data_IF_584057055245
#
_entry.id   IF_584057055245
#
_cell.length_a   1.000
_cell.length_b   1.000
_cell.length_c   1.000
_cell.angle_alpha   90.00
_cell.angle_beta   90.00
_cell.angle_gamma   90.00
#
_symmetry.space_group_name_H-M   'P 1'
#
loop_
_entity.id
_entity.type
_entity.pdbx_description
1 polymer ?
#
# COMPACT_ATOMS: atom_id res chain seq x y z
N UNK A 1 -15.44 19.06 -17.01
CA UNK A 1 -14.43 19.36 -16.60
C UNK A 1 -13.62 18.36 -17.17
N UNK A 2 -12.85 19.09 -18.06
CA UNK A 2 -11.69 18.35 -18.19
C UNK A 2 -10.73 18.71 -16.88
N UNK A 3 -10.34 17.07 -15.87
CA UNK A 3 -9.53 17.42 -15.03
C UNK A 3 -8.19 17.33 -15.43
N UNK A 4 -7.11 18.49 -15.11
CA UNK A 4 -6.27 18.97 -15.57
C UNK A 4 -5.20 17.60 -15.23
N UNK A 5 -4.23 17.56 -15.63
CA UNK A 5 -3.63 15.74 -15.42
C UNK A 5 -2.01 16.97 -14.95
N UNK A 6 -1.60 16.43 -13.44
CA UNK A 6 -0.24 16.60 -13.00
C UNK A 6 0.66 16.01 -13.31
N UNK A 7 2.25 16.61 -13.48
CA UNK A 7 3.15 16.29 -14.00
C UNK A 7 4.16 15.36 -13.54
N UNK A 8 3.26 13.66 -13.50
CA UNK A 8 3.96 12.74 -12.49
C UNK A 8 3.34 11.56 -13.32
N UNK A 9 4.27 10.18 -13.49
CA UNK A 9 3.84 9.30 -13.76
C UNK A 9 3.95 8.30 -12.36
N UNK A 10 2.23 7.85 -12.02
CA UNK A 10 2.21 6.89 -10.62
C UNK A 10 2.25 5.40 -11.42
N UNK A 11 3.49 4.74 -10.59
CA UNK A 11 4.27 3.35 -10.64
C UNK A 11 3.44 2.98 -10.02
N UNK A 12 1.86 2.07 -10.03
CA UNK A 12 1.19 1.28 -9.50
C UNK A 12 0.26 0.85 -10.52
N UNK A 13 -0.25 -0.43 -9.94
CA UNK A 13 -1.41 -1.35 -10.88
C UNK A 13 -2.48 -0.84 -9.88
N UNK A 14 -2.20 -0.52 -8.46
CA UNK A 14 -2.94 -0.59 -7.75
C UNK A 14 -4.37 0.70 -8.01
N UNK A 15 -5.69 0.03 -7.79
CA UNK A 15 -6.59 0.70 -8.46
C UNK A 15 -6.93 1.71 -7.00
N UNK A 16 -7.25 1.47 -5.88
CA UNK A 16 -7.07 2.23 -4.44
C UNK A 16 -6.45 3.26 -4.79
N UNK A 17 -5.19 3.04 -5.18
CA UNK A 17 -3.87 4.03 -5.14
C UNK A 17 -4.75 5.34 -5.97
N UNK A 18 -5.28 4.90 -7.03
CA UNK A 18 -5.44 6.16 -8.12
C UNK A 18 -6.68 6.81 -7.32
N UNK A 19 -7.31 5.81 -6.78
CA UNK A 19 -9.14 6.39 -6.21
C UNK A 19 -8.91 7.16 -5.07
N UNK A 20 -7.77 6.96 -4.35
CA UNK A 20 -7.47 7.95 -3.25
C UNK A 20 -6.63 9.13 -3.95
N UNK A 21 -5.68 9.27 -4.84
CA UNK A 21 -5.48 10.14 -5.53
C UNK A 21 -6.62 11.36 -6.18
N UNK A 22 -7.65 10.31 -6.86
CA UNK A 22 -8.76 11.00 -7.66
C UNK A 22 -9.24 11.76 -6.49
N UNK A 23 -9.56 10.90 -5.11
CA UNK A 23 -10.93 11.66 -3.96
C UNK A 23 -9.99 13.27 -3.72
N UNK A 24 -8.67 13.25 -3.51
CA UNK A 24 -8.04 14.97 -3.63
C UNK A 24 -7.78 15.61 -4.50
N UNK A 25 -8.45 15.24 -5.94
CA UNK A 25 -8.62 16.08 -7.10
C UNK A 25 -6.99 15.88 -7.80
N UNK A 26 -6.02 15.24 -7.49
CA UNK A 26 -4.81 14.64 -7.97
C UNK A 26 -5.01 13.62 -9.33
N UNK A 27 -4.70 13.56 -10.06
CA UNK A 27 -4.30 13.18 -11.41
C UNK A 27 -3.22 13.00 -11.89
N UNK A 28 -2.87 11.84 -12.22
CA UNK A 28 -1.39 11.68 -12.96
C UNK A 28 -1.45 11.40 -14.33
N UNK A 29 -0.51 12.06 -14.75
CA UNK A 29 0.01 12.32 -16.56
C UNK A 29 -0.25 10.73 -16.69
N UNK A 30 0.19 10.02 -16.33
CA UNK A 30 0.49 8.63 -16.90
C UNK A 30 0.54 7.15 -15.60
N UNK A 31 -0.54 6.31 -15.76
CA UNK A 31 -0.24 5.26 -14.88
C UNK A 31 0.37 4.39 -15.11
N UNK A 32 1.51 3.46 -14.68
CA UNK A 32 2.48 2.63 -15.56
C UNK A 32 2.47 1.16 -14.22
N UNK A 33 2.55 -0.02 -14.44
CA UNK A 33 2.64 -1.00 -13.72
C UNK A 33 4.07 -1.42 -13.78
N UNK A 34 5.17 -1.32 -12.83
CA UNK A 34 6.85 -1.72 -12.90
C UNK A 34 6.50 -3.24 -12.60
N UNK A 35 7.02 -3.63 -13.08
CA UNK A 35 7.22 -5.10 -12.99
C UNK A 35 8.38 -4.96 -12.30
N UNK A 36 8.96 -5.91 -11.27
CA UNK A 36 10.04 -5.91 -10.47
C UNK A 36 10.08 -7.02 -9.76
N UNK A 37 10.92 -7.70 -9.44
CA UNK A 37 11.06 -8.78 -8.33
C UNK A 37 11.03 -8.12 -6.98
N UNK A 38 9.96 -8.49 -5.97
CA UNK A 38 9.60 -8.24 -5.02
C UNK A 38 9.63 -9.19 -3.49
N UNK A 39 10.61 -10.07 -3.71
CA UNK A 39 11.42 -11.27 -2.89
C UNK A 39 11.75 -10.43 -1.63
N UNK A 40 11.49 -11.13 -0.41
CA UNK A 40 11.88 -10.84 0.79
C UNK A 40 13.28 -11.30 0.51
N UNK A 41 14.46 -10.36 0.90
CA UNK A 41 15.78 -10.61 1.00
C UNK A 41 16.42 -11.43 2.38
N UNK A 42 17.35 -12.26 2.52
CA UNK A 42 17.88 -12.76 3.84
C UNK A 42 17.72 -11.86 4.45
N UNK A 43 17.19 -12.04 5.99
CA UNK A 43 17.22 -10.81 6.85
C UNK A 43 17.01 -9.47 7.11
N UNK A 44 16.05 -9.20 5.96
CA UNK A 44 15.18 -7.92 5.74
C UNK A 44 14.05 -7.85 6.59
N UNK A 45 14.50 -6.32 7.43
CA UNK A 45 13.18 -6.09 8.23
C UNK A 45 12.19 -5.32 7.95
N UNK A 46 10.63 -5.61 7.59
CA UNK A 46 9.80 -4.87 7.44
C UNK A 46 9.80 -3.82 6.77
N UNK A 47 10.50 -2.79 7.31
CA UNK A 47 10.90 -1.21 7.06
C UNK A 47 12.12 -1.21 6.03
N UNK A 48 12.43 -2.06 5.96
CA UNK A 48 13.62 -1.75 4.94
C UNK A 48 12.95 -2.71 3.34
N UNK A 49 12.66 -3.71 3.15
CA UNK A 49 12.02 -4.39 2.59
C UNK A 49 10.83 -3.55 1.76
N UNK A 50 9.87 -2.78 2.43
CA UNK A 50 8.57 -1.95 2.06
C UNK A 50 9.58 -0.82 1.12
N UNK A 51 10.83 -0.11 1.66
CA UNK A 51 11.22 1.01 1.14
C UNK A 51 11.95 0.58 -0.01
N UNK A 52 12.78 -0.74 -0.18
CA UNK A 52 13.11 -1.52 -1.08
C UNK A 52 12.22 -1.80 -2.58
N UNK A 53 11.58 -1.95 -2.01
CA UNK A 53 10.13 -2.54 -2.96
C UNK A 53 9.72 -1.12 -4.03
N UNK A 54 8.88 -0.18 -2.82
CA UNK A 54 8.74 1.13 -3.55
C UNK A 54 9.29 1.91 -4.20
N UNK A 55 10.97 2.34 -3.51
CA UNK A 55 12.45 2.48 -4.60
C UNK A 55 12.17 2.02 -5.70
N UNK A 56 12.25 0.41 -5.71
CA UNK A 56 12.62 -0.11 -7.35
C UNK A 56 11.79 -0.20 -8.22
N UNK A 57 10.20 0.43 -7.45
CA UNK A 57 9.22 0.35 -8.66
C UNK A 57 9.51 1.83 -9.27
N UNK A 58 9.52 2.77 -8.45
CA UNK A 58 10.01 3.98 -9.60
C UNK A 58 11.32 4.15 -10.21
N UNK A 59 12.57 3.51 -9.82
CA UNK A 59 13.20 3.10 -10.64
C UNK A 59 13.61 2.56 -11.66
N UNK A 60 12.51 1.56 -11.84
CA UNK A 60 12.42 0.53 -13.03
C UNK A 60 11.07 1.86 -13.86
N UNK A 61 10.38 2.44 -13.13
CA UNK A 61 9.60 3.46 -14.27
C UNK A 61 10.39 4.60 -15.34
N UNK A 62 11.62 4.94 -14.27
CA UNK A 62 12.56 5.80 -14.52
C UNK A 62 12.83 5.68 -16.12
N UNK A 63 13.35 4.12 -15.90
CA UNK A 63 13.73 3.68 -17.15
C UNK A 63 12.99 3.80 -18.67
N UNK A 64 11.52 3.49 -18.17
CA UNK A 64 10.35 4.31 -19.09
C UNK A 64 10.55 5.81 -19.23
N UNK A 65 10.76 6.17 -18.65
CA UNK A 65 9.83 7.87 -18.33
C UNK A 65 11.42 8.73 -17.73
N UNK A 66 12.11 8.84 -18.49
CA UNK A 66 13.64 9.37 -17.60
C UNK A 66 13.54 10.75 -16.91
N UNK A 67 12.43 11.69 -17.88
CA UNK A 67 11.98 13.10 -17.98
C UNK A 67 11.09 13.52 -16.92
N UNK A 68 10.33 12.50 -16.47
CA UNK A 68 9.35 12.58 -15.63
C UNK A 68 9.45 12.26 -14.32
N UNK A 69 8.75 12.93 -13.07
CA UNK A 69 8.60 12.39 -11.94
C UNK A 69 8.05 10.94 -11.66
N UNK A 70 8.59 10.53 -11.01
CA UNK A 70 7.45 9.10 -10.48
C UNK A 70 7.33 8.49 -9.07
N UNK A 71 6.11 8.81 -8.95
CA UNK A 71 5.49 8.06 -7.89
C UNK A 71 4.89 7.04 -7.77
N UNK A 72 5.84 6.31 -6.46
CA UNK A 72 5.54 5.25 -6.46
C UNK A 72 5.31 4.24 -4.91
N UNK A 73 4.40 3.19 -5.16
CA UNK A 73 4.25 2.87 -3.59
C UNK A 73 4.46 1.62 -2.97
N UNK A 74 4.55 1.27 -1.98
CA UNK A 74 4.65 -0.44 -1.42
C UNK A 74 3.47 -0.45 0.24
N UNK A 75 3.19 -1.10 0.32
CA UNK A 75 2.04 -1.88 1.35
C UNK A 75 2.24 -3.12 1.91
N UNK A 76 2.83 -3.24 2.82
CA UNK A 76 2.67 -4.38 3.69
C UNK A 76 2.18 -4.70 4.98
N UNK A 77 1.73 -5.95 5.27
CA UNK A 77 1.26 -5.57 6.79
C UNK A 77 2.38 -6.58 7.67
N UNK A 78 2.26 -5.92 8.96
CA UNK A 78 3.52 -7.05 9.82
C UNK A 78 3.03 -6.76 11.21
N UNK A 79 3.65 -7.61 11.91
CA UNK A 79 3.38 -8.28 13.50
C UNK A 79 5.19 -8.21 13.57
N UNK A 80 5.58 -7.99 14.57
CA UNK A 80 7.34 -8.04 15.18
C UNK A 80 7.79 -7.88 13.91
N UNK A 81 8.31 -8.90 13.57
CA UNK A 81 9.54 -8.69 12.18
C UNK A 81 9.14 -9.72 11.41
N UNK A 82 7.55 -10.60 11.49
CA UNK A 82 6.91 -11.44 10.06
C UNK A 82 5.85 -10.53 9.60
N UNK A 83 6.11 -10.68 8.08
CA UNK A 83 5.62 -9.67 6.98
C UNK A 83 4.32 -10.88 6.40
N UNK A 84 3.41 -10.10 6.27
CA UNK A 84 2.35 -10.55 5.59
C UNK A 84 1.97 -10.10 4.45
N UNK A 85 2.25 -11.01 3.40
CA UNK A 85 2.58 -10.18 2.06
C UNK A 85 0.92 -10.68 1.38
N UNK A 86 0.60 -10.73 0.22
CA UNK A 86 -0.29 -11.01 -0.34
C UNK A 86 -0.78 -12.41 -0.14
N UNK A 87 -1.71 -12.97 0.49
CA UNK A 87 -1.85 -14.76 0.91
C UNK A 87 -2.00 -15.31 -0.97
N UNK A 88 -1.36 -16.23 -1.13
CA UNK A 88 -0.61 -17.41 -2.05
C UNK A 88 -2.37 -17.57 -2.41
N UNK A 89 -3.55 -18.50 -1.19
CA UNK A 89 -4.92 -18.95 -1.25
C UNK A 89 -5.20 -18.68 -0.20
N UNK A 90 -6.62 -19.47 -0.03
CA UNK A 90 -7.81 -19.47 0.56
C UNK A 90 -7.17 -19.52 2.20
N UNK A 91 -6.11 -20.86 2.42
CA UNK A 91 -5.97 -21.21 3.66
C UNK A 91 -5.00 -20.42 4.11
N UNK A 92 -4.05 -19.88 2.98
CA UNK A 92 -2.70 -18.46 4.10
C UNK A 92 -3.95 -17.31 4.58
N UNK A 93 -5.03 -16.82 3.71
CA UNK A 93 -5.40 -15.98 3.96
C UNK A 93 -6.50 -16.16 5.35
N UNK A 94 -6.85 -17.19 5.38
CA UNK A 94 -7.28 -18.15 6.57
C UNK A 94 -6.47 -17.68 7.86
N UNK A 95 -5.55 -18.55 7.55
CA UNK A 95 -4.32 -18.20 9.03
C UNK A 95 -3.88 -16.60 9.48
N UNK A 96 -4.07 -16.21 8.07
CA UNK A 96 -3.53 -14.60 8.89
C UNK A 96 -4.58 -14.04 9.46
N UNK A 97 -5.89 -14.14 8.85
CA UNK A 97 -7.29 -13.99 9.40
C UNK A 97 -6.88 -14.21 11.35
N UNK A 98 -7.07 -15.26 10.88
CA UNK A 98 -6.91 -16.64 12.37
C UNK A 98 -5.76 -15.61 13.45
N UNK A 99 -4.37 -14.90 12.86
CA UNK A 99 -3.68 -14.82 13.38
C UNK A 99 -3.93 -13.36 14.26
N UNK A 100 -4.53 -12.80 13.02
CA UNK A 100 -4.71 -11.05 13.48
C UNK A 100 -6.29 -10.89 14.80
N UNK A 101 -7.04 -11.95 14.67
CA UNK A 101 -7.88 -12.30 15.49
C UNK A 101 -7.49 -11.50 16.88
N UNK A 102 -8.28 -10.88 17.56
CA UNK A 102 -7.98 -9.89 18.72
C UNK A 102 -6.76 -9.74 19.12
N UNK A 103 -5.87 -8.94 17.52
CA UNK A 103 -4.21 -8.34 17.97
C UNK A 103 -4.79 -7.27 17.19
N UNK A 104 -3.17 -6.64 17.64
CA UNK A 104 -3.17 -5.61 16.67
C UNK A 104 -1.56 -5.68 15.92
N UNK A 105 -1.57 -4.84 14.21
CA UNK A 105 -0.51 -5.06 13.87
C UNK A 105 -0.65 -3.92 13.20
N UNK A 106 0.50 -4.01 12.02
CA UNK A 106 1.13 -2.66 11.50
C UNK A 106 0.66 -3.25 10.02
N UNK A 107 0.33 -1.71 9.88
CA UNK A 107 0.72 -1.30 8.13
C UNK A 107 1.68 -0.48 7.97
N UNK A 108 2.15 -1.21 7.12
CA UNK A 108 3.37 0.10 6.51
C UNK A 108 3.12 0.51 5.28
N UNK A 109 2.86 1.32 4.91
CA UNK A 109 3.07 2.29 3.13
C UNK A 109 4.54 2.98 3.40
N UNK A 110 5.47 2.67 2.11
CA UNK A 110 5.97 3.23 1.84
C UNK A 110 6.09 4.30 0.58
N UNK A 111 5.76 5.52 0.34
CA UNK A 111 5.95 6.00 -0.98
C UNK A 111 7.21 6.53 -1.23
N UNK A 112 7.32 6.64 -3.05
CA UNK A 112 8.35 6.97 -3.18
C UNK A 112 8.28 8.04 -4.32
N UNK A 113 9.12 9.28 -4.34
CA UNK A 113 9.02 10.11 -5.55
C UNK A 113 10.42 10.59 -6.40
N UNK A 114 10.50 9.62 -7.26
CA UNK A 114 12.06 9.99 -7.87
C UNK A 114 11.73 10.59 -9.29
N UNK A 115 13.28 11.29 -9.54
CA UNK A 115 13.35 12.06 -10.84
C UNK A 115 14.98 12.34 -11.01
N UNK A 116 15.30 11.82 -12.12
CA UNK A 116 16.90 11.83 -11.97
C UNK A 116 17.53 11.36 -10.98
N UNK A 117 18.64 12.22 -9.98
CA UNK A 117 19.49 11.63 -8.86
C UNK A 117 18.66 11.90 -7.69
N UNK A 118 17.31 12.47 -7.84
CA UNK A 118 16.35 12.67 -6.33
C UNK A 118 15.92 11.39 -6.31
N UNK A 119 15.90 10.96 -5.19
CA UNK A 119 15.15 10.09 -4.58
C UNK A 119 14.81 10.30 -2.92
N UNK A 120 13.23 10.54 -3.35
CA UNK A 120 12.47 10.54 -1.38
C UNK A 120 11.58 9.77 -1.35
N UNK A 121 11.92 9.02 0.20
CA UNK A 121 11.27 8.03 0.44
C UNK A 121 10.80 8.04 1.99
N UNK A 122 9.17 8.41 2.14
CA UNK A 122 8.55 8.66 3.30
C UNK A 122 8.24 7.02 3.90
N UNK A 123 8.09 7.04 4.93
CA UNK A 123 7.42 5.82 5.52
C UNK A 123 6.57 5.65 6.77
N UNK A 124 5.20 5.64 6.62
CA UNK A 124 4.10 5.66 7.08
C UNK A 124 3.73 4.45 7.74
N UNK A 125 3.64 4.32 8.84
CA UNK A 125 2.99 3.19 9.91
C UNK A 125 2.18 3.24 10.64
N UNK A 126 0.87 2.56 10.93
CA UNK A 126 -0.67 2.86 11.19
C UNK A 126 -1.09 1.55 11.52
N UNK A 127 -1.25 1.54 12.87
CA UNK A 127 -1.42 0.53 14.05
C UNK A 127 -3.30 0.22 13.99
N UNK A 128 -3.23 -0.92 13.33
CA UNK A 128 -3.92 -1.66 13.71
C UNK A 128 -5.01 -2.90 14.27
N UNK A 129 -6.19 -2.60 15.16
CA UNK A 129 -6.80 -3.33 16.13
C UNK A 129 -7.95 -4.27 15.71
N UNK A 130 -7.71 -5.40 15.63
CA UNK A 130 -8.98 -6.28 15.56
C UNK A 130 -9.50 -6.76 16.51
N UNK A 131 -10.81 -7.26 16.21
CA UNK A 131 -11.53 -7.66 16.83
C UNK A 131 -11.46 -9.02 17.24
N UNK A 132 -11.76 -10.06 18.33
CA UNK A 132 -11.90 -11.22 18.00
C UNK A 132 -12.75 -11.94 17.11
N UNK A 133 -12.38 -12.55 16.34
CA UNK A 133 -13.40 -12.99 15.25
C UNK A 133 -13.21 -14.50 15.34
N UNK A 134 -14.93 -14.81 15.27
CA UNK A 134 -15.19 -16.12 15.38
C UNK A 134 -15.33 -17.03 13.68
N UNK A 135 -15.15 -18.44 14.06
CA UNK A 135 -15.20 -19.26 12.50
C UNK A 135 -15.60 -18.61 11.79
N UNK A 136 -17.30 -18.47 12.00
CA UNK A 136 -18.40 -18.08 10.98
C UNK A 136 -18.04 -16.92 10.23
N UNK A 137 -17.58 -15.59 10.56
CA UNK A 137 -16.98 -14.51 10.40
C UNK A 137 -16.04 -14.85 9.37
N UNK A 138 -15.03 -15.54 10.28
CA UNK A 138 -13.79 -15.74 8.67
C UNK A 138 -13.99 -16.42 7.25
N UNK A 139 -15.22 -17.52 7.60
CA UNK A 139 -15.51 -18.29 6.36
C UNK A 139 -16.28 -17.26 5.49
N UNK A 140 -17.63 -16.38 6.29
CA UNK A 140 -17.90 -15.37 5.58
C UNK A 140 -17.13 -14.55 5.03
N UNK A 141 -16.23 -14.19 5.46
CA UNK A 141 -14.89 -12.98 4.63
C UNK A 141 -14.64 -13.46 3.46
N UNK A 142 -13.86 -15.02 3.90
CA UNK A 142 -13.26 -15.51 2.93
C UNK A 142 -14.27 -15.75 1.48
N UNK A 143 -15.82 -16.05 1.75
CA UNK A 143 -16.42 -15.95 0.65
C UNK A 143 -16.74 -15.21 -0.09
N UNK A 144 -16.07 -13.54 0.23
CA UNK A 144 -16.60 -12.70 -0.61
C UNK A 144 -15.32 -12.60 -1.70
N UNK A 145 -14.40 -13.14 -1.38
CA UNK A 145 -13.04 -13.17 -2.35
C UNK A 145 -12.09 -11.74 -1.92
N UNK A 146 -12.64 -10.79 -1.27
CA UNK A 146 -12.05 -9.89 -1.00
C UNK A 146 -10.70 -9.57 -0.24
N UNK A 147 -10.06 -10.72 -0.02
CA UNK A 147 -8.85 -10.92 0.31
C UNK A 147 -7.53 -11.21 -0.44
N UNK A 148 -7.90 -11.39 -1.97
CA UNK A 148 -7.14 -11.77 -2.98
C UNK A 148 -6.62 -10.21 -3.06
N UNK A 149 -5.32 -10.39 -3.47
CA UNK A 149 -4.34 -9.07 -3.85
C UNK A 149 -4.62 -7.82 -2.60
N UNK A 150 -4.76 -8.48 -1.52
CA UNK A 150 -4.71 -7.70 -0.67
C UNK A 150 -3.32 -8.27 0.51
N UNK A 151 -2.19 -7.17 1.01
CA UNK A 151 -1.29 -7.22 2.06
C UNK A 151 -1.78 -7.95 3.56
N UNK A 152 -2.07 -8.98 4.37
CA UNK A 152 -2.41 -9.00 5.48
C UNK A 152 -3.85 -9.60 4.84
N UNK A 153 -4.43 -10.25 3.80
CA UNK A 153 -5.43 -10.59 3.19
C UNK A 153 -6.87 -10.24 3.70
N UNK A 154 -6.86 -8.73 4.27
CA UNK A 154 -7.86 -7.89 4.44
C UNK A 154 -8.29 -6.48 3.24
N UNK A 155 -9.21 -6.24 3.35
CA UNK A 155 -9.23 -4.63 2.75
C UNK A 155 -9.85 -3.90 3.73
N UNK A 156 -9.63 -3.06 4.63
CA UNK A 156 -10.58 -1.97 5.50
C UNK A 156 -11.08 -1.35 4.92
N UNK A 157 -11.62 -1.21 3.38
CA UNK A 157 -12.86 -0.15 2.65
C UNK A 157 -13.91 -1.30 2.18
N UNK A 158 -13.68 -2.56 2.81
CA UNK A 158 -14.81 -3.56 2.32
C UNK A 158 -15.17 -4.38 3.58
N UNK A 159 -16.27 -5.65 3.26
CA UNK A 159 -16.36 -6.56 4.51
C UNK A 159 -15.77 -6.77 5.57
N UNK A 160 -14.20 -6.51 5.90
CA UNK A 160 -13.54 -6.19 6.89
C UNK A 160 -13.60 -5.18 7.76
N UNK A 161 -14.07 -4.28 7.46
CA UNK A 161 -14.36 -3.31 7.99
C UNK A 161 -14.67 -3.54 9.43
N UNK A 162 -15.95 -4.38 9.40
CA UNK A 162 -16.69 -4.60 10.68
C UNK A 162 -15.83 -5.60 11.76
N UNK A 163 -14.35 -5.81 11.06
CA UNK A 163 -13.72 -6.32 12.15
C UNK A 163 -12.20 -5.78 12.85
N UNK A 164 -12.28 -4.36 12.39
CA UNK A 164 -11.93 -3.17 12.91
C UNK A 164 -12.39 -2.72 13.88
N UNK A 165 -11.69 -2.87 15.11
CA UNK A 165 -11.64 -2.19 16.29
C UNK A 165 -11.17 -0.76 16.75
N UNK A 166 -10.01 -0.11 15.87
CA UNK A 166 -9.27 0.70 16.17
C UNK A 166 -8.28 0.95 15.07
N UNK A 167 -8.22 2.18 14.89
CA UNK A 167 -6.80 2.47 14.13
C UNK A 167 -6.30 3.65 14.83
N UNK A 168 -4.60 3.43 14.63
CA UNK A 168 -3.88 4.54 15.42
C UNK A 168 -2.89 4.48 14.20
N UNK A 169 -2.73 6.19 13.74
CA UNK A 169 -2.80 6.53 12.74
C UNK A 169 -3.65 6.94 11.07
N UNK A 170 -3.19 6.36 10.05
CA UNK A 170 -3.77 7.20 8.74
C UNK A 170 -4.60 5.99 8.28
N UNK A 171 -6.34 6.66 7.97
CA UNK A 171 -6.48 5.49 7.22
C UNK A 171 -6.22 5.11 5.97
N UNK A 172 -6.18 6.38 4.94
CA UNK A 172 -5.66 6.06 3.62
C UNK A 172 -4.23 5.44 3.30
N UNK A 173 -3.54 5.51 4.66
CA UNK A 173 -1.77 4.55 4.09
C UNK A 173 -2.42 2.83 4.57
N UNK A 174 -3.76 2.58 5.62
CA UNK A 174 -3.68 1.17 5.60
C UNK A 174 -4.54 0.62 4.28
N UNK A 175 -5.01 1.60 3.44
CA UNK A 175 -5.80 1.70 1.95
C UNK A 175 -4.73 1.06 0.85
N UNK A 176 -3.28 2.21 1.09
CA UNK A 176 -2.34 1.58 0.30
C UNK A 176 -1.42 2.94 -0.02
N UNK A 177 -2.14 3.99 0.26
CA UNK A 177 -1.53 5.24 -0.03
C UNK A 177 -1.56 6.45 1.00
N UNK A 178 -0.48 6.74 2.19
CA UNK A 178 -0.84 7.71 2.66
C UNK A 178 -0.58 9.43 2.47
N UNK A 179 -2.13 9.88 1.86
CA UNK A 179 -2.33 11.03 1.07
C UNK A 179 -1.53 12.17 1.87
N UNK A 180 -1.46 12.52 2.97
CA UNK A 180 -1.07 13.82 3.51
C UNK A 180 0.66 13.38 3.37
N UNK A 181 1.11 12.86 3.38
CA UNK A 181 3.06 12.57 3.01
C UNK A 181 2.74 12.77 1.61
N UNK A 182 1.61 11.90 0.84
CA UNK A 182 1.96 11.51 -0.54
C UNK A 182 1.84 13.17 -1.36
N UNK A 183 0.67 14.06 -0.58
CA UNK A 183 0.80 15.62 -1.34
C UNK A 183 2.01 16.01 -0.66
N UNK A 184 2.20 16.03 0.47
CA UNK A 184 3.27 16.66 0.83
C UNK A 184 4.64 16.99 -0.19
N UNK A 185 4.97 15.31 -0.54
CA UNK A 185 5.94 14.80 -1.51
C UNK A 185 5.88 15.98 -2.92
N UNK A 186 4.79 15.78 -3.52
CA UNK A 186 4.34 16.13 -4.55
C UNK A 186 4.05 17.57 -4.63
N UNK A 187 3.98 18.10 -3.40
CA UNK A 187 3.93 19.88 -3.46
C UNK A 187 5.08 20.32 -3.50
N UNK A 188 5.97 19.48 -2.47
CA UNK A 188 7.53 20.18 -2.24
C UNK A 188 8.37 20.20 -3.65
N UNK A 189 7.71 19.68 -5.09
CA UNK A 189 8.43 20.18 -6.34
C UNK A 189 7.53 20.20 -7.52
N UNK A 190 6.80 21.33 -6.57
CA UNK A 190 5.47 21.81 -7.44
C UNK A 190 4.96 21.62 -8.19
N UNK A 191 4.78 19.72 -8.32
CA UNK A 191 3.50 19.10 -9.20
C UNK A 191 2.23 19.18 -9.19
N UNK A 192 2.05 19.95 -7.74
CA UNK A 192 0.19 20.11 -7.45
C UNK A 192 0.08 21.26 -6.83
#
# INVERSE_FOLDING_TARGET
MNETKHSFVLSSASPRRIELLNNIKIFPKIIYSSDINEDINSKENPKKYCARVAKNKALKALEKYPEEFILSADTIVFCSNKIFLKPKDKEEAKDFLNFFSGRKHNVLTCVCLAKNNLIKVKKVVTKVTFKRLNKQEIEEYLSTNEWKDKAGAYAIQGYAEKFIKRINGSYSNVVGLPLFETYNLLNSQGLI
#
